data_IF_302026873906
#
_entry.id   IF_302026873906
#
_cell.length_a   1.000
_cell.length_b   1.000
_cell.length_c   1.000
_cell.angle_alpha   90.00
_cell.angle_beta   90.00
_cell.angle_gamma   90.00
#
_symmetry.space_group_name_H-M   'P 1'
#
loop_
_entity.id
_entity.type
_entity.pdbx_description
1 polymer ?
#
# COMPACT_ATOMS: atom_id res chain seq x y z
N UNK A 1 -5.04 -15.25 -1.60
CA UNK A 1 -4.11 -15.08 -2.57
C UNK A 1 -4.69 -16.78 -3.42
N UNK A 2 -5.51 -17.28 -2.46
CA UNK A 2 -6.32 -18.61 -3.32
C UNK A 2 -7.13 -17.91 -4.34
N UNK A 3 -7.82 -17.12 -4.07
CA UNK A 3 -9.07 -16.36 -4.98
C UNK A 3 -8.14 -15.42 -6.02
N UNK A 4 -7.20 -15.07 -5.98
CA UNK A 4 -6.47 -14.57 -7.30
C UNK A 4 -5.84 -15.37 -8.01
N UNK A 5 -4.91 -16.18 -7.46
CA UNK A 5 -4.69 -17.18 -8.23
C UNK A 5 -6.13 -18.05 -9.23
N UNK A 6 -6.92 -18.44 -8.55
CA UNK A 6 -8.53 -18.56 -9.66
C UNK A 6 -8.83 -17.60 -10.35
N UNK A 7 -8.56 -16.66 -9.96
CA UNK A 7 -8.51 -15.59 -11.14
C UNK A 7 -7.55 -14.84 -12.35
N UNK A 8 -6.64 -16.67 -12.37
CA UNK A 8 -5.05 -16.48 -13.18
C UNK A 8 -4.45 -15.49 -13.16
N UNK A 9 -4.71 -14.61 -11.44
CA UNK A 9 -3.15 -13.83 -11.45
C UNK A 9 -2.00 -14.05 -11.78
N UNK A 10 -1.09 -13.92 -12.70
CA UNK A 10 0.36 -14.18 -12.97
C UNK A 10 1.39 -13.40 -11.73
N UNK A 11 1.25 -12.04 -11.54
CA UNK A 11 1.88 -11.42 -10.43
C UNK A 11 0.69 -10.87 -9.23
N UNK A 12 1.92 -10.47 -8.29
CA UNK A 12 1.45 -9.99 -7.08
C UNK A 12 1.80 -8.58 -7.00
N UNK A 13 0.98 -7.61 -6.47
CA UNK A 13 1.70 -6.87 -5.40
C UNK A 13 1.19 -6.53 -4.03
N UNK A 14 2.25 -6.28 -3.03
CA UNK A 14 1.64 -5.82 -1.65
C UNK A 14 1.87 -4.91 -1.38
N UNK A 15 0.77 -3.56 -0.96
CA UNK A 15 0.76 -2.23 -0.79
C UNK A 15 1.25 -1.83 0.28
N UNK A 16 2.22 -2.79 1.19
CA UNK A 16 2.11 -2.24 2.38
C UNK A 16 0.91 -2.60 3.60
N UNK A 17 1.35 -2.49 4.78
CA UNK A 17 0.56 -3.33 5.72
C UNK A 17 -0.07 -4.54 6.15
N UNK A 18 1.13 -5.03 5.74
CA UNK A 18 1.58 -6.38 5.61
C UNK A 18 1.13 -7.34 7.05
N UNK A 19 1.33 -6.85 8.04
CA UNK A 19 0.94 -6.84 9.60
C UNK A 19 0.59 -5.74 10.34
N UNK A 20 0.49 -6.13 11.51
CA UNK A 20 -0.44 -5.21 12.68
C UNK A 20 -1.97 -5.36 12.53
N UNK A 21 -2.81 -5.99 11.84
CA UNK A 21 -4.58 -6.05 11.86
C UNK A 21 -4.55 -7.50 12.34
N UNK A 22 -3.82 -8.51 11.69
CA UNK A 22 -4.15 -10.20 12.14
C UNK A 22 -3.27 -10.52 13.07
N UNK A 23 -3.73 -11.97 13.54
CA UNK A 23 -3.34 -12.39 14.47
C UNK A 23 -2.00 -13.43 14.33
N UNK A 24 -1.73 -13.58 13.07
CA UNK A 24 -0.65 -14.17 12.38
C UNK A 24 0.31 -13.62 12.03
N UNK A 25 1.01 -12.53 12.49
CA UNK A 25 1.98 -11.61 11.85
C UNK A 25 2.81 -12.57 10.81
N UNK A 26 3.85 -13.62 11.44
CA UNK A 26 5.29 -14.02 11.45
C UNK A 26 4.13 -15.12 10.12
N UNK A 27 3.23 -16.05 10.18
CA UNK A 27 2.90 -16.49 9.14
C UNK A 27 2.30 -16.20 7.82
N UNK A 28 1.80 -14.58 7.89
CA UNK A 28 1.87 -13.86 7.12
C UNK A 28 2.66 -13.28 6.23
N UNK A 29 4.10 -13.04 6.87
CA UNK A 29 5.30 -12.95 6.51
C UNK A 29 6.02 -14.02 5.45
N UNK A 30 6.13 -14.94 6.50
CA UNK A 30 6.63 -16.16 5.47
C UNK A 30 5.91 -16.05 4.38
N UNK A 31 4.64 -16.02 4.20
CA UNK A 31 3.99 -16.20 2.63
C UNK A 31 5.07 -15.24 1.45
N UNK A 32 4.49 -14.01 2.20
CA UNK A 32 5.05 -12.80 1.45
C UNK A 32 6.36 -12.99 1.33
N UNK A 33 7.82 -13.13 2.19
CA UNK A 33 8.67 -13.04 1.87
C UNK A 33 9.21 -14.75 0.77
N UNK A 34 8.23 -15.81 0.74
CA UNK A 34 7.91 -16.38 -0.42
C UNK A 34 7.70 -16.30 -2.00
N UNK A 35 6.44 -14.74 -1.68
CA UNK A 35 6.09 -14.55 -3.30
C UNK A 35 6.95 -13.33 -3.46
N UNK A 36 7.67 -12.79 -2.77
CA UNK A 36 8.76 -11.71 -2.88
C UNK A 36 10.38 -12.33 -3.83
N UNK A 37 10.10 -13.65 -2.80
CA UNK A 37 11.50 -14.48 -3.63
C UNK A 37 10.67 -15.17 -5.00
N UNK A 38 9.76 -15.25 -5.24
CA UNK A 38 8.87 -15.59 -6.52
C UNK A 38 8.75 -14.11 -7.55
N UNK A 39 9.40 -12.90 -7.10
CA UNK A 39 9.12 -11.78 -7.90
C UNK A 39 8.06 -10.55 -7.82
N UNK A 40 7.08 -11.28 -6.71
CA UNK A 40 6.16 -10.23 -6.16
C UNK A 40 6.53 -8.72 -5.65
N UNK A 41 5.92 -7.98 -5.64
CA UNK A 41 6.52 -6.71 -6.01
C UNK A 41 5.94 -6.34 -3.93
N UNK A 42 6.64 -5.68 -3.27
CA UNK A 42 6.06 -5.33 -1.77
C UNK A 42 6.94 -4.04 -1.35
N UNK A 43 5.63 -3.57 -0.96
CA UNK A 43 5.94 -1.93 -0.26
C UNK A 43 6.27 -2.30 1.25
N UNK A 44 6.77 -1.38 1.72
CA UNK A 44 6.57 -1.00 3.44
C UNK A 44 5.11 -0.05 3.56
N UNK A 45 4.07 -0.45 4.88
CA UNK A 45 3.21 0.22 5.31
C UNK A 45 3.24 0.68 6.37
N UNK A 46 2.94 2.00 6.97
CA UNK A 46 2.66 2.20 8.05
C UNK A 46 2.26 1.18 9.34
N UNK A 47 2.06 -0.17 9.30
CA UNK A 47 1.96 -0.72 10.29
C UNK A 47 3.31 -1.08 10.16
N UNK A 48 3.78 -1.63 9.00
CA UNK A 48 4.88 -2.63 9.37
C UNK A 48 5.97 -1.96 9.78
N UNK A 49 5.77 -0.62 9.98
CA UNK A 49 7.15 0.23 10.29
C UNK A 49 6.66 0.48 11.86
N UNK A 50 5.40 0.41 12.25
CA UNK A 50 4.87 0.73 13.60
C UNK A 50 5.75 -1.02 14.34
N UNK A 51 5.21 -1.82 13.65
CA UNK A 51 5.90 -3.11 13.94
C UNK A 51 7.24 -3.63 14.31
N UNK A 52 8.02 -2.70 13.64
CA UNK A 52 9.73 -2.98 13.90
C UNK A 52 9.95 -1.78 14.59
N UNK A 53 9.34 -0.64 14.99
CA UNK A 53 9.64 0.61 15.87
C UNK A 53 8.20 0.92 16.91
N UNK A 54 7.84 -0.16 17.50
CA UNK A 54 6.85 -0.02 18.18
C UNK A 54 6.48 1.68 18.94
N UNK A 55 5.28 2.43 19.11
CA UNK A 55 5.26 3.88 19.92
C UNK A 55 5.07 3.24 21.33
N UNK A 56 5.73 3.86 21.90
CA UNK A 56 6.04 3.64 23.00
C UNK A 56 4.35 4.31 23.89
N UNK A 57 3.83 3.09 24.98
CA UNK A 57 2.84 2.70 25.17
C UNK A 57 1.83 4.23 25.18
N UNK A 58 1.23 4.38 24.73
CA UNK A 58 0.16 5.62 24.59
C UNK A 58 -1.76 5.03 25.43
N UNK A 59 -1.95 6.03 25.83
CA UNK A 59 -3.31 6.22 26.70
C UNK A 59 -4.19 5.37 25.83
N UNK A 60 -5.55 5.55 26.18
CA UNK A 60 -6.45 4.83 25.83
C UNK A 60 -7.10 5.49 24.20
N UNK A 61 -6.72 6.62 23.83
CA UNK A 61 -6.49 7.92 22.85
C UNK A 61 -5.71 6.76 21.65
N UNK A 62 -4.88 6.10 21.76
CA UNK A 62 -3.74 5.51 20.68
C UNK A 62 -4.72 4.25 19.72
N UNK A 63 -4.28 4.74 18.29
CA UNK A 63 -5.10 3.99 17.56
C UNK A 63 -4.97 2.06 17.69
N UNK A 64 -5.84 1.59 17.14
CA UNK A 64 -5.42 0.08 17.00
C UNK A 64 -4.56 -0.25 16.61
N UNK A 65 -3.94 0.29 15.79
CA UNK A 65 -2.18 -0.59 14.93
C UNK A 65 -1.36 -0.17 16.34
N UNK A 66 -1.54 0.92 16.31
CA UNK A 66 -0.42 1.80 17.55
C UNK A 66 -0.40 0.65 18.88
N UNK A 67 -1.82 0.38 19.48
CA UNK A 67 -2.08 -0.54 20.54
C UNK A 67 -1.38 -1.91 19.99
N UNK A 68 -1.25 -2.78 18.61
CA UNK A 68 -1.37 -3.91 18.45
C UNK A 68 0.28 -4.18 18.21
N UNK A 69 0.87 -2.90 17.75
CA UNK A 69 1.91 -3.13 17.51
C UNK A 69 3.34 -3.53 18.56
N UNK A 70 3.62 -3.63 20.05
CA UNK A 70 4.16 -4.23 20.29
C UNK A 70 4.27 -5.36 20.09
N UNK A 71 2.87 -6.03 20.18
CA UNK A 71 2.47 -7.35 20.42
C UNK A 71 3.26 -7.99 19.15
N UNK A 72 2.60 -7.11 18.15
CA UNK A 72 2.66 -7.48 16.36
C UNK A 72 4.48 -7.72 16.74
N UNK A 73 5.66 -6.91 17.20
CA UNK A 73 6.92 -6.58 16.99
C UNK A 73 7.09 -8.25 17.84
N UNK A 74 6.76 -8.85 18.57
CA UNK A 74 7.06 -9.90 20.21
C UNK A 74 7.13 -11.29 18.78
N UNK A 75 6.26 -11.36 18.12
CA UNK A 75 5.95 -12.49 17.23
C UNK A 75 6.70 -12.71 16.23
N UNK A 76 7.53 -11.17 15.87
CA UNK A 76 8.29 -11.21 14.01
C UNK A 76 10.09 -11.64 14.89
N UNK A 77 10.52 -12.93 13.72
CA UNK A 77 12.07 -12.71 13.68
C UNK A 77 13.05 -12.38 13.23
N UNK A 78 13.98 -11.91 13.63
CA UNK A 78 15.18 -11.36 13.38
C UNK A 78 15.15 -10.89 11.40
N UNK A 79 14.53 -11.92 11.09
CA UNK A 79 14.56 -11.95 9.63
C UNK A 79 13.12 -11.61 9.44
N UNK A 80 11.96 -11.69 9.69
CA UNK A 80 11.03 -11.47 9.28
C UNK A 80 11.35 -9.44 9.51
N UNK A 81 11.91 -9.01 11.28
CA UNK A 81 11.75 -7.81 10.67
C UNK A 81 13.09 -7.03 9.70
N UNK A 82 14.37 -7.79 9.56
CA UNK A 82 14.79 -7.41 7.99
C UNK A 82 14.06 -7.12 7.05
N UNK A 83 13.86 -8.06 6.61
CA UNK A 83 12.74 -7.92 5.38
C UNK A 83 11.71 -6.76 5.66
N UNK A 84 11.02 -6.60 6.57
CA UNK A 84 10.18 -5.45 6.21
C UNK A 84 11.45 -4.31 6.34
N UNK A 85 11.89 -4.06 7.29
CA UNK A 85 12.74 -2.98 7.08
C UNK A 85 13.57 -2.46 5.92
N UNK A 86 13.93 -3.58 5.21
CA UNK A 86 14.13 -3.45 3.84
C UNK A 86 13.62 -3.25 2.47
N UNK A 87 11.82 -2.86 3.06
CA UNK A 87 11.02 -2.39 1.68
C UNK A 87 11.41 -0.92 1.75
N UNK A 88 10.86 -1.13 0.53
CA UNK A 88 10.98 0.49 -0.21
C UNK A 88 9.20 0.95 0.02
N UNK A 89 9.68 2.31 0.45
CA UNK A 89 7.97 2.99 0.04
C UNK A 89 7.73 3.37 -1.18
N UNK A 90 7.95 3.13 -2.20
CA UNK A 90 7.32 2.95 -3.75
C UNK A 90 8.26 2.60 -4.50
N UNK A 91 7.56 1.72 -5.42
CA UNK A 91 7.76 0.82 -6.38
C UNK A 91 7.52 1.61 -7.89
N UNK A 92 8.71 1.82 -8.91
CA UNK A 92 8.09 2.25 -10.44
C UNK A 92 8.20 0.91 -11.07
N UNK A 93 7.72 0.67 -11.69
CA UNK A 93 7.65 -0.77 -13.02
C UNK A 93 6.77 -0.31 -14.56
N UNK A 94 7.24 -0.02 -15.10
CA UNK A 94 6.91 0.68 -16.50
C UNK A 94 6.23 1.96 -16.05
N UNK A 95 4.62 2.17 -16.85
CA UNK A 95 3.73 2.81 -16.46
C UNK A 95 3.02 2.75 -14.96
N UNK A 96 3.63 1.77 -13.97
CA UNK A 96 2.91 1.78 -12.81
C UNK A 96 3.94 2.59 -11.45
N UNK A 97 3.21 3.31 -10.94
CA UNK A 97 3.63 3.49 -9.47
C UNK A 97 2.73 2.84 -8.30
N UNK A 98 4.16 2.43 -7.87
CA UNK A 98 2.84 1.87 -6.33
C UNK A 98 3.47 2.18 -5.03
N UNK A 99 2.58 2.50 -4.60
CA UNK A 99 2.77 3.25 -2.86
C UNK A 99 2.11 2.92 -1.96
N UNK A 100 2.13 3.04 -0.45
CA UNK A 100 1.50 2.43 0.36
C UNK A 100 0.65 3.56 0.53
N UNK A 101 0.42 4.62 0.69
CA UNK A 101 -0.37 6.04 1.16
C UNK A 101 -0.06 7.14 0.00
N UNK A 102 0.70 8.44 0.30
CA UNK A 102 0.93 9.39 -0.66
C UNK A 102 1.83 9.35 -1.83
N UNK A 103 2.22 9.89 -2.57
CA UNK A 103 3.51 9.74 -3.33
C UNK A 103 4.42 10.98 -2.95
N UNK A 104 3.95 11.82 -2.94
CA UNK A 104 4.41 13.00 -1.94
C UNK A 104 5.10 13.22 -0.99
N UNK A 105 4.90 12.28 0.26
CA UNK A 105 5.99 12.05 1.16
C UNK A 105 4.99 11.27 1.95
N UNK A 106 5.77 9.64 1.17
CA UNK A 106 5.39 8.46 1.59
C UNK A 106 5.95 7.90 2.92
N UNK A 107 6.76 9.05 3.61
CA UNK A 107 6.87 8.24 4.81
C UNK A 107 5.95 9.10 5.68
N UNK A 108 5.16 9.66 5.24
CA UNK A 108 4.53 10.35 6.21
C UNK A 108 3.05 10.07 6.30
N UNK A 109 3.02 8.62 5.46
CA UNK A 109 1.80 8.23 5.75
C UNK A 109 0.43 8.86 5.35
N UNK A 110 0.45 10.05 4.56
CA UNK A 110 -0.55 10.76 4.48
C UNK A 110 -1.95 10.12 3.86
N UNK A 111 -2.94 10.37 4.23
CA UNK A 111 -4.51 9.69 3.70
C UNK A 111 -4.58 10.41 2.30
N UNK A 112 -4.69 9.60 0.99
CA UNK A 112 -5.59 10.06 0.17
C UNK A 112 -7.07 9.63 -0.36
N UNK A 113 -7.98 10.78 0.38
CA UNK A 113 -9.38 10.24 0.47
C UNK A 113 -9.95 11.41 0.07
N UNK A 114 -9.55 12.62 -0.55
CA UNK A 114 -10.59 13.88 -1.06
C UNK A 114 -9.72 13.71 -2.57
N UNK A 115 -10.17 14.85 -3.28
CA UNK A 115 -9.31 15.16 -4.37
C UNK A 115 -8.77 16.39 -4.73
N UNK A 116 -8.29 16.57 -3.55
CA UNK A 116 -7.00 17.43 -3.15
C UNK A 116 -6.20 16.99 -2.83
N UNK A 117 -6.09 15.61 -1.62
CA UNK A 117 -4.96 15.14 -0.96
C UNK A 117 -4.56 14.14 -2.67
N UNK A 118 -5.83 13.90 -3.14
CA UNK A 118 -4.97 12.99 -4.84
C UNK A 118 -4.38 13.85 -5.66
N UNK A 119 -4.88 15.00 -5.95
CA UNK A 119 -4.13 15.72 -6.68
C UNK A 119 -2.43 16.13 -6.01
N UNK A 120 -2.43 16.37 -4.64
CA UNK A 120 -0.65 16.37 -4.57
C UNK A 120 -0.14 15.33 -4.53
N UNK A 121 -0.58 14.06 -4.21
CA UNK A 121 0.14 12.83 -4.69
C UNK A 121 0.25 12.51 -6.02
N UNK A 122 -0.62 13.27 -7.32
CA UNK A 122 -0.88 12.56 -8.65
C UNK A 122 0.42 14.21 -9.20
N UNK A 123 0.51 14.88 -8.79
CA UNK A 123 1.37 15.89 -8.80
C UNK A 123 2.64 15.56 -8.59
N UNK A 124 2.77 14.88 -7.32
CA UNK A 124 4.41 14.09 -7.07
C UNK A 124 4.66 12.81 -8.01
N UNK A 125 3.98 12.41 -8.22
CA UNK A 125 3.84 11.16 -9.40
C UNK A 125 4.68 11.35 -10.36
N UNK A 126 4.51 13.22 -11.09
CA UNK A 126 5.27 13.42 -12.44
C UNK A 126 6.42 13.23 -12.07
N UNK A 127 7.58 13.52 -11.16
CA UNK A 127 8.32 12.82 -10.92
C UNK A 127 9.27 11.78 -11.11
N UNK A 128 8.23 10.84 -11.69
CA UNK A 128 8.40 9.72 -12.10
C UNK A 128 8.15 9.37 -13.27
N UNK A 129 9.34 9.48 -14.03
CA UNK A 129 9.14 9.12 -15.76
C UNK A 129 8.11 8.04 -16.64
N UNK A 130 7.45 8.13 -17.39
CA UNK A 130 6.45 7.40 -18.19
C UNK A 130 5.42 6.96 -17.03
N UNK A 131 5.34 7.12 -15.65
CA UNK A 131 4.64 6.58 -14.64
C UNK A 131 2.65 7.32 -15.36
N UNK A 132 1.95 6.41 -15.38
CA UNK A 132 0.35 7.26 -15.77
C UNK A 132 -0.34 6.69 -14.72
N UNK A 133 -0.08 5.23 -14.28
CA UNK A 133 -0.93 5.07 -12.90
C UNK A 133 -0.52 4.71 -11.47
N UNK A 134 -0.81 5.16 -10.56
CA UNK A 134 -0.58 4.88 -9.34
C UNK A 134 -1.36 4.09 -8.43
N UNK A 135 -1.13 3.50 -7.64
CA UNK A 135 -2.00 2.51 -6.85
C UNK A 135 -1.24 2.47 -5.63
N UNK A 136 -2.45 2.89 -4.81
CA UNK A 136 -2.39 2.89 -2.84
C UNK A 136 -2.85 2.11 -2.39
N UNK A 137 -2.83 2.20 -1.47
CA UNK A 137 -3.65 1.21 -0.20
C UNK A 137 -4.11 2.12 0.98
N UNK A 138 -3.60 1.95 2.28
CA UNK A 138 -3.80 2.63 3.42
C UNK A 138 -5.42 3.22 3.72
N UNK A 139 -6.15 3.72 3.04
CA UNK A 139 -7.79 4.14 3.10
C UNK A 139 -8.42 3.15 3.47
N UNK A 140 -8.05 2.01 3.07
CA UNK A 140 -9.55 1.02 3.28
C UNK A 140 -10.41 1.28 2.48
N UNK A 141 -10.54 1.84 1.50
CA UNK A 141 -11.87 2.67 0.26
C UNK A 141 -11.89 2.43 -0.72
N UNK A 142 -12.13 1.43 -1.65
CA UNK A 142 -12.11 1.49 -3.39
C UNK A 142 -12.19 2.84 -3.98
N UNK A 143 -11.51 3.31 -4.45
CA UNK A 143 -11.60 4.84 -5.06
C UNK A 143 -10.58 4.77 -6.00
N UNK A 144 -11.13 5.30 -7.08
CA UNK A 144 -10.46 5.75 -8.20
C UNK A 144 -10.30 7.53 -8.63
N UNK A 145 -9.32 7.71 -8.43
CA UNK A 145 -9.32 9.88 -9.04
C UNK A 145 -8.67 9.35 -10.21
N UNK A 146 -9.10 10.47 -11.17
CA UNK A 146 -8.89 10.40 -12.51
C UNK A 146 -8.45 11.97 -13.38
N UNK A 147 -7.77 12.35 -13.57
CA UNK A 147 -7.89 13.34 -14.64
C UNK A 147 -8.74 13.75 -15.60
N UNK A 148 -10.28 14.62 -15.42
CA UNK A 148 -11.30 14.59 -16.69
C UNK A 148 -11.32 15.84 -17.52
N UNK A 149 -11.49 16.87 -18.12
CA UNK A 149 -11.91 17.84 -18.78
C UNK A 149 -11.87 18.99 -17.92
N UNK A 150 -12.73 18.73 -16.66
CA UNK A 150 -13.10 19.70 -15.96
C UNK A 150 -12.45 19.56 -14.28
N UNK A 151 -11.31 18.53 -14.32
CA UNK A 151 -10.38 18.89 -13.20
C UNK A 151 -10.01 17.32 -12.87
N UNK A 152 -9.99 17.32 -11.28
CA UNK A 152 -9.62 15.69 -10.84
C UNK A 152 -11.00 15.37 -10.72
N UNK A 153 -11.98 14.21 -10.94
CA UNK A 153 -12.96 13.45 -10.83
C UNK A 153 -12.55 12.40 -9.83
N UNK A 154 -13.48 11.80 -8.80
CA UNK A 154 -13.79 10.76 -7.87
C UNK A 154 -14.69 9.66 -8.60
N UNK A 155 -14.08 8.49 -8.46
CA UNK A 155 -15.59 7.30 -8.91
C UNK A 155 -15.28 6.16 -7.93
N UNK A 156 -16.39 5.44 -7.59
CA UNK A 156 -16.34 4.49 -6.36
C UNK A 156 -16.70 3.43 -7.38
N UNK A 157 -14.93 2.30 -7.27
CA UNK A 157 -15.53 1.25 -8.36
C UNK A 157 -16.62 0.31 -7.79
N UNK A 158 -17.52 -0.95 -8.64
CA UNK A 158 -18.51 -1.81 -8.08
C UNK A 158 -17.52 -2.89 -7.99
N UNK A 159 -17.83 -3.52 -7.17
CA UNK A 159 -17.31 -5.15 -6.92
C UNK A 159 -17.64 -5.83 -8.02
N UNK A 160 -16.78 -6.59 -9.22
CA UNK A 160 -17.06 -7.26 -10.43
C UNK A 160 -17.49 -6.41 -11.26
N UNK A 161 -17.61 -4.74 -11.71
CA UNK A 161 -17.54 -4.86 -12.53
C UNK A 161 -16.39 -3.52 -13.00
N UNK A 162 -15.87 -3.73 -14.49
CA UNK A 162 -14.65 -3.14 -15.16
C UNK A 162 -14.98 -1.86 -15.11
N UNK A 163 -13.73 -0.97 -14.61
CA UNK A 163 -13.79 -0.12 -14.73
C UNK A 163 -13.20 0.80 -16.34
N UNK A 164 -13.77 1.20 -16.71
CA UNK A 164 -12.93 1.83 -18.43
C UNK A 164 -11.90 2.52 -17.80
N UNK A 165 -10.54 2.36 -18.95
CA UNK A 165 -9.44 3.20 -18.48
C UNK A 165 -9.51 4.20 -19.17
N UNK A 166 -9.18 4.88 -20.02
CA UNK A 166 -9.19 5.47 -21.07
C UNK A 166 -7.79 5.42 -21.25
N UNK A 167 -7.70 4.61 -22.97
CA UNK A 167 -6.33 4.62 -23.10
C UNK A 167 -5.22 6.04 -23.09
N UNK A 168 -5.73 6.84 -23.81
CA UNK A 168 -5.30 8.12 -23.88
C UNK A 168 -5.37 9.67 -23.14
N UNK A 169 -4.96 9.61 -21.70
CA UNK A 169 -4.84 10.97 -20.92
C UNK A 169 -3.67 11.16 -20.27
N UNK A 170 -2.50 11.69 -21.37
CA UNK A 170 -1.41 12.08 -20.66
C UNK A 170 -1.44 13.36 -19.46
#
# INVERSE_FOLDING_TARGET
>A
LSHARAQKAQRFAFLGDLVGYGGEPAAVLDQVMDLAAQGAWVLQGNHDEMALNPPAAQGPEATQGAQSAPWTHDQLSAEHRAFLSNLPLTIQRDTLLLVHASVDAPELWRYVYDERSASESLNAARAFPDVRYVFGGHVHLQTLYYRGTDGLMKFTPQSGVAVPVPKHRQ
#
